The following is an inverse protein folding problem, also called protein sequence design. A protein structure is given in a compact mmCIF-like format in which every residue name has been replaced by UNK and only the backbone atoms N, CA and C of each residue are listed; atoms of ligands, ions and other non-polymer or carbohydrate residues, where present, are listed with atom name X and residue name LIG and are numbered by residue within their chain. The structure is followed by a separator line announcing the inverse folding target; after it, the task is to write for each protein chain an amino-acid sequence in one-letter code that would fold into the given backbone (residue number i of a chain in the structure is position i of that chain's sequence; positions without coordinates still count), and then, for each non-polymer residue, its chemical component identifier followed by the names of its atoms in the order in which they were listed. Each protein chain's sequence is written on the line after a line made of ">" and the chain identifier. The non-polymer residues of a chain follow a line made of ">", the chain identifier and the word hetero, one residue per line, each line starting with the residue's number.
data_IF_444472138760
#
_entry.id   IF_444472138760
#
_cell.length_a   1.000
_cell.length_b   1.000
_cell.length_c   1.000
_cell.angle_alpha   90.00
_cell.angle_beta   90.00
_cell.angle_gamma   90.00
#
_symmetry.space_group_name_H-M   'P 1'
#
loop_
_entity.id
_entity.type
_entity.pdbx_description
1 polymer ?
#
# COMPACT_ATOMS: atom_id res chain seq x y z
N UNK A 1 -0.03 4.30 -5.11
CA UNK A 1 1.34 4.29 -4.31
C UNK A 1 1.79 6.00 -3.92
N UNK A 2 1.89 6.89 -4.85
CA UNK A 2 1.92 8.31 -4.63
C UNK A 2 1.11 9.03 -3.88
N UNK A 3 0.01 9.14 -3.71
CA UNK A 3 -0.77 9.18 -2.36
C UNK A 3 -0.70 8.61 -0.96
N UNK A 4 -0.23 7.64 -0.95
CA UNK A 4 0.17 6.45 0.67
C UNK A 4 1.88 7.37 0.63
N UNK A 5 2.32 7.62 -0.21
CA UNK A 5 4.12 8.69 -0.08
C UNK A 5 3.27 9.83 0.94
N UNK A 6 2.46 10.94 0.12
CA UNK A 6 1.94 11.97 0.65
C UNK A 6 1.44 11.99 1.75
N UNK A 7 0.67 11.19 2.57
CA UNK A 7 0.04 10.78 3.70
C UNK A 7 1.00 10.51 4.84
N UNK A 8 2.14 9.63 4.42
CA UNK A 8 2.86 9.28 5.04
C UNK A 8 3.47 11.00 5.19
N UNK A 9 3.93 11.45 4.48
CA UNK A 9 4.67 12.95 4.44
C UNK A 9 4.40 14.35 5.23
N UNK A 10 2.90 14.42 4.95
CA UNK A 10 2.03 14.63 5.96
C UNK A 10 2.04 14.75 7.36
N UNK A 11 1.78 13.04 7.73
CA UNK A 11 2.04 12.34 9.46
C UNK A 11 3.16 13.01 9.71
N UNK A 12 4.42 12.80 9.23
CA UNK A 12 5.73 12.64 9.53
C UNK A 12 6.38 14.27 9.78
N UNK A 13 5.28 15.17 8.70
CA UNK A 13 5.39 16.58 9.17
C UNK A 13 4.71 16.97 10.65
N UNK A 14 3.46 16.42 10.66
CA UNK A 14 3.01 16.38 12.35
C UNK A 14 3.86 15.80 13.50
N UNK A 15 4.52 14.67 13.09
CA UNK A 15 5.66 14.25 14.30
C UNK A 15 6.78 15.59 14.37
N UNK A 16 7.22 16.02 13.30
CA UNK A 16 8.53 16.38 13.82
C UNK A 16 8.00 18.35 14.03
N UNK A 17 6.45 18.52 14.02
CA UNK A 17 6.28 19.86 14.23
C UNK A 17 6.09 20.53 15.34
N UNK A 18 6.83 21.86 15.61
CA UNK A 18 7.31 21.99 17.43
C UNK A 18 6.25 23.01 16.68
N UNK A 19 5.16 22.32 18.15
CA UNK A 19 3.84 23.21 18.09
C UNK A 19 4.41 24.23 19.48
N UNK A 20 5.03 25.56 18.94
CA UNK A 20 5.86 26.32 19.49
C UNK A 20 4.67 27.03 20.82
N UNK A 21 3.24 27.23 20.62
CA UNK A 21 2.53 28.00 21.10
C UNK A 21 1.49 26.89 22.20
N UNK A 22 2.07 26.72 23.45
CA UNK A 22 1.60 26.09 24.30
C UNK A 22 0.02 26.69 24.95
N UNK A 23 -0.92 28.19 24.25
CA UNK A 23 -1.73 28.49 24.70
C UNK A 23 -2.77 29.79 23.59
N UNK A 24 -1.93 29.14 22.46
CA UNK A 24 -3.13 30.03 21.36
C UNK A 24 -4.55 28.91 21.56
N UNK A 25 -5.43 29.43 21.47
CA UNK A 25 -6.74 28.94 21.26
C UNK A 25 -6.88 27.63 20.05
N UNK A 26 -6.11 27.20 19.40
CA UNK A 26 -5.94 26.22 18.07
C UNK A 26 -4.68 25.34 18.98
N UNK A 27 -5.85 23.98 18.84
CA UNK A 27 -5.49 22.59 19.62
C UNK A 27 -4.29 22.42 18.70
N UNK A 28 -3.48 21.12 19.60
CA UNK A 28 -2.05 20.89 19.26
C UNK A 28 -2.45 19.61 17.77
N UNK A 29 -0.81 20.43 16.71
CA UNK A 29 -0.78 19.35 15.83
C UNK A 29 -0.30 18.50 16.25
N UNK A 30 -0.74 17.13 16.24
CA UNK A 30 -0.48 15.65 16.87
C UNK A 30 -0.59 14.73 15.48
N UNK A 31 0.23 14.36 15.57
CA UNK A 31 0.60 12.66 14.49
C UNK A 31 0.03 11.71 15.02
N UNK A 32 -0.71 11.17 13.87
CA UNK A 32 -1.35 9.89 14.27
C UNK A 32 -0.13 8.41 13.68
N UNK A 33 0.28 7.92 14.67
CA UNK A 33 1.17 6.83 14.81
C UNK A 33 0.70 5.65 13.98
N UNK A 34 -0.21 5.17 14.27
CA UNK A 34 -1.54 4.07 13.66
C UNK A 34 -1.36 4.40 12.25
N UNK A 35 -1.82 5.18 11.77
CA UNK A 35 -2.02 5.98 10.29
C UNK A 35 -0.66 5.42 9.73
N UNK A 36 0.43 6.17 10.37
CA UNK A 36 2.04 6.20 9.15
C UNK A 36 2.52 4.32 9.59
N UNK A 37 2.41 3.81 10.36
CA UNK A 37 2.46 2.83 10.19
C UNK A 37 1.80 1.86 9.41
N UNK A 38 0.79 1.88 8.91
CA UNK A 38 -0.24 1.41 8.35
C UNK A 38 0.18 1.27 6.82
N UNK A 39 0.44 3.14 6.84
CA UNK A 39 0.67 3.60 5.36
C UNK A 39 2.33 3.22 5.04
N UNK A 40 3.16 2.79 6.13
CA UNK A 40 4.36 2.75 6.19
C UNK A 40 4.44 1.22 5.74
N UNK A 41 3.89 0.44 6.17
CA UNK A 41 3.53 -1.03 5.96
C UNK A 41 3.15 -1.73 4.89
N UNK A 42 2.17 -1.08 4.11
CA UNK A 42 1.33 -1.25 2.96
C UNK A 42 3.10 -0.82 1.49
N UNK A 43 3.43 0.65 1.96
CA UNK A 43 4.81 1.09 1.01
C UNK A 43 5.31 -0.16 1.15
N UNK A 44 6.24 -0.63 2.55
CA UNK A 44 6.97 -1.61 2.39
C UNK A 44 7.08 -2.72 1.95
N UNK A 45 5.82 -3.22 2.10
CA UNK A 45 5.18 -4.75 1.14
C UNK A 45 5.04 -4.39 -0.10
N UNK A 46 4.57 -3.32 -0.91
CA UNK A 46 4.52 -3.06 -2.43
C UNK A 46 6.22 -3.32 -2.76
N UNK A 47 7.39 -2.23 -1.63
CA UNK A 47 8.71 -2.52 -2.41
C UNK A 47 9.22 -3.47 -2.25
N UNK A 48 9.14 -4.43 -1.30
CA UNK A 48 8.82 -5.95 -0.94
C UNK A 48 8.82 -6.44 -2.51
N UNK A 49 7.49 -6.77 -2.43
CA UNK A 49 6.91 -6.97 -3.89
C UNK A 49 7.36 -7.06 -5.03
N UNK A 50 7.68 -5.94 -5.60
CA UNK A 50 8.28 -5.44 -6.49
C UNK A 50 9.68 -5.91 -6.77
N UNK A 51 10.49 -5.70 -5.56
CA UNK A 51 12.14 -6.30 -5.75
C UNK A 51 12.21 -7.49 -5.79
N UNK A 52 11.27 -8.74 -5.23
CA UNK A 52 11.25 -9.87 -5.52
C UNK A 52 11.02 -10.54 -6.85
N UNK A 53 9.89 -9.69 -7.38
CA UNK A 53 9.09 -9.59 -8.70
C UNK A 53 10.16 -9.25 -10.01
N UNK A 54 10.82 -8.12 -10.01
CA UNK A 54 12.11 -8.35 -10.61
C UNK A 54 13.55 -8.95 -10.89
N UNK A 55 14.11 -8.84 -9.13
CA UNK A 55 14.78 -9.74 -8.89
C UNK A 55 14.28 -11.89 -9.38
N UNK A 56 13.17 -11.87 -9.79
CA UNK A 56 12.35 -13.35 -9.51
C UNK A 56 12.83 -13.46 -11.21
N UNK A 57 11.79 -12.29 -12.26
CA UNK A 57 12.44 -12.21 -13.40
C UNK A 57 13.64 -12.18 -13.87
N UNK A 58 14.38 -11.55 -13.11
CA UNK A 58 15.73 -11.48 -13.90
C UNK A 58 16.78 -12.58 -13.15
N UNK A 59 16.09 -13.71 -12.35
CA UNK A 59 17.23 -15.22 -12.37
C UNK A 59 16.12 -16.20 -12.63
N UNK A 60 15.32 -16.25 -13.00
CA UNK A 60 13.96 -17.04 -13.55
C UNK A 60 13.32 -16.92 -14.62
N UNK A 61 13.12 -15.75 -15.23
CA UNK A 61 12.97 -14.98 -16.64
C UNK A 61 11.54 -15.35 -16.18
N UNK A 62 10.51 -14.90 -17.44
CA UNK A 62 9.09 -14.99 -17.69
C UNK A 62 8.44 -15.71 -16.70
N UNK A 63 8.66 -17.26 -16.27
CA UNK A 63 8.42 -18.22 -15.46
C UNK A 63 7.85 -17.56 -13.97
N UNK A 64 8.40 -16.69 -13.77
CA UNK A 64 7.58 -15.50 -12.65
C UNK A 64 6.73 -15.19 -12.21
N UNK A 65 5.87 -15.05 -13.40
CA UNK A 65 4.71 -14.28 -13.59
C UNK A 65 4.00 -15.13 -13.36
N UNK A 66 3.84 -16.59 -13.44
CA UNK A 66 3.38 -17.61 -13.92
C UNK A 66 2.29 -17.73 -12.43
N UNK A 67 2.86 -17.89 -11.45
CA UNK A 67 1.88 -17.68 -10.06
C UNK A 67 1.15 -16.95 -10.02
N UNK A 68 1.71 -15.62 -10.27
CA UNK A 68 0.89 -14.18 -10.22
C UNK A 68 -0.28 -14.64 -11.00
N UNK A 69 -0.12 -14.69 -12.28
CA UNK A 69 -1.27 -14.83 -13.36
C UNK A 69 -2.28 -16.23 -12.77
N UNK A 70 -1.53 -17.34 -12.00
CA UNK A 70 -2.33 -18.05 -12.01
C UNK A 70 -3.37 -17.47 -10.64
N UNK A 71 -2.97 -17.19 -9.67
CA UNK A 71 -3.69 -16.41 -8.38
C UNK A 71 -4.66 -15.15 -9.12
N UNK A 72 -4.21 -14.65 -10.27
CA UNK A 72 -5.66 -13.77 -11.08
C UNK A 72 -6.42 -14.61 -11.65
N UNK A 73 -6.17 -15.95 -12.30
CA UNK A 73 -7.39 -16.46 -12.69
C UNK A 73 -7.69 -17.30 -11.63
N UNK A 74 -7.66 -17.46 -10.28
CA UNK A 74 -8.14 -17.53 -9.05
C UNK A 74 -9.22 -16.79 -8.47
N UNK A 75 -8.57 -15.45 -8.85
CA UNK A 75 -9.37 -14.28 -8.22
C UNK A 75 -10.54 -14.08 -8.06
N UNK A 76 -11.12 -14.40 -9.50
CA UNK A 76 -11.85 -13.70 -9.86
C UNK A 76 -13.20 -15.42 -9.31
N UNK A 77 -13.67 -14.83 -8.56
CA UNK A 77 -15.05 -15.57 -8.01
C UNK A 77 -16.00 -16.34 -8.84
N UNK A 78 -15.59 -17.87 -9.35
CA UNK A 78 -16.21 -18.44 -10.00
C UNK A 78 -17.61 -18.34 -10.91
N UNK A 79 -18.18 -16.85 -11.11
CA UNK A 79 -19.77 -16.91 -11.37
C UNK A 79 -19.67 -17.41 -12.74
N UNK A 80 -19.94 -18.81 -12.97
CA UNK A 80 -20.35 -19.18 -14.34
C UNK A 80 -21.99 -18.40 -14.49
N UNK A 81 -21.79 -17.69 -16.20
CA UNK A 81 -23.21 -17.43 -16.38
C UNK A 81 -24.37 -18.57 -15.92
N UNK A 82 -25.72 -18.06 -15.36
CA UNK A 82 -26.24 -18.83 -14.95
C UNK A 82 -27.21 -19.43 -16.18
N UNK A 83 -27.81 -20.69 -16.70
CA UNK A 83 -28.30 -20.72 -18.50
C UNK A 83 -29.38 -20.65 -18.73
N UNK A 84 -30.20 -19.20 -17.80
CA UNK A 84 -31.19 -18.81 -18.09
C UNK A 84 -31.88 -17.77 -18.88
N UNK A 85 -31.10 -17.33 -20.01
CA UNK A 85 -31.87 -16.43 -21.14
C UNK A 85 -31.29 -17.09 -21.90
N UNK A 86 -32.16 -18.64 -22.59
CA UNK A 86 -32.56 -18.87 -23.69
C UNK A 86 -34.09 -18.29 -24.06
#
# INVERSE_FOLDING_TARGET
>A
MTGVVTDIGIELGKLFYWNRTAGSSYGRVLADRAKLRLLGSLLGAFFIGGVIGALGFNHIGFVTTVPLATLLLLLPGWQMPSPDNA
#
